data_IF_155332468469
#
_entry.id   IF_155332468469
#
_cell.length_a   1.000
_cell.length_b   1.000
_cell.length_c   1.000
_cell.angle_alpha   90.00
_cell.angle_beta   90.00
_cell.angle_gamma   90.00
#
_symmetry.space_group_name_H-M   'P 1'
#
loop_
_entity.id
_entity.type
_entity.pdbx_description
1 polymer ?
#
# COMPACT_ATOMS: atom_id res chain seq x y z
N UNK A 1 -58.51 -16.32 -18.48
CA UNK A 1 -57.69 -16.89 -16.71
C UNK A 1 -56.80 -15.95 -15.80
N UNK A 2 -56.94 -15.85 -14.89
CA UNK A 2 -56.27 -15.74 -13.70
C UNK A 2 -55.49 -14.12 -14.08
N UNK A 3 -55.74 -13.37 -13.30
CA UNK A 3 -55.36 -12.50 -11.96
C UNK A 3 -54.42 -11.65 -12.15
N UNK A 4 -54.63 -9.88 -12.22
CA UNK A 4 -54.38 -9.41 -10.57
C UNK A 4 -53.17 -8.64 -10.64
N UNK A 5 -52.48 -7.56 -10.05
CA UNK A 5 -52.99 -6.44 -9.36
C UNK A 5 -52.50 -5.45 -9.51
N UNK A 6 -53.63 -4.19 -9.41
CA UNK A 6 -53.12 -2.56 -9.22
C UNK A 6 -52.28 -2.37 -8.02
N UNK A 7 -51.96 -0.73 -8.21
CA UNK A 7 -51.66 0.22 -7.16
C UNK A 7 -50.51 1.22 -8.33
N UNK A 8 -50.79 2.57 -7.84
CA UNK A 8 -51.90 3.61 -7.04
C UNK A 8 -51.50 5.22 -7.68
N UNK A 9 -51.87 5.55 -7.94
CA UNK A 9 -51.76 7.37 -7.86
C UNK A 9 -51.71 7.76 -6.30
N UNK A 10 -50.46 9.26 -6.62
CA UNK A 10 -50.83 10.15 -5.63
C UNK A 10 -50.04 10.89 -6.01
N UNK A 11 -49.72 12.02 -6.07
CA UNK A 11 -48.77 12.88 -6.38
C UNK A 11 -47.85 13.33 -4.79
N UNK A 12 -46.69 14.46 -4.82
CA UNK A 12 -46.85 14.99 -3.75
C UNK A 12 -45.56 16.66 -4.16
N UNK A 13 -46.38 16.90 -4.25
CA UNK A 13 -46.15 18.41 -3.28
C UNK A 13 -44.98 19.21 -3.54
N UNK A 14 -44.78 20.23 -4.15
CA UNK A 14 -43.74 21.37 -4.39
C UNK A 14 -43.57 21.83 -2.91
N UNK A 15 -42.40 21.99 -2.38
CA UNK A 15 -42.42 22.56 -1.04
C UNK A 15 -41.36 23.42 -1.91
N UNK A 16 -41.52 24.80 -1.52
CA UNK A 16 -40.43 25.53 -1.37
C UNK A 16 -39.88 26.31 -0.34
N UNK A 17 -38.70 25.20 0.64
CA UNK A 17 -38.28 25.90 1.72
C UNK A 17 -37.00 26.79 1.12
N UNK A 18 -37.23 27.86 1.73
CA UNK A 18 -36.46 29.18 1.66
C UNK A 18 -34.51 28.20 2.25
N UNK A 19 -33.70 28.03 1.34
CA UNK A 19 -32.44 27.63 1.30
C UNK A 19 -31.45 28.20 2.45
N UNK A 20 -30.68 28.80 3.65
CA UNK A 20 -30.14 29.17 4.18
C UNK A 20 -28.74 28.60 3.64
N UNK A 21 -28.03 29.59 2.76
CA UNK A 21 -26.77 29.59 2.43
C UNK A 21 -25.58 28.81 3.39
N UNK A 22 -25.67 27.35 3.63
CA UNK A 22 -24.55 26.69 4.41
C UNK A 22 -22.94 26.75 3.81
N UNK A 23 -22.32 27.88 4.13
CA UNK A 23 -21.05 28.25 3.77
C UNK A 23 -20.34 26.68 4.14
N UNK A 24 -20.28 25.50 3.03
CA UNK A 24 -19.37 24.58 3.46
C UNK A 24 -17.93 25.18 3.85
N UNK A 25 -17.70 24.38 4.68
CA UNK A 25 -16.22 24.83 5.12
C UNK A 25 -15.32 23.87 3.80
N UNK A 26 -14.39 24.45 3.34
CA UNK A 26 -13.16 24.47 2.31
C UNK A 26 -12.92 22.91 2.78
N UNK A 27 -12.89 22.13 1.40
CA UNK A 27 -12.76 20.81 1.61
C UNK A 27 -11.37 20.81 2.10
N UNK A 28 -11.02 19.90 3.85
CA UNK A 28 -10.23 19.21 3.96
C UNK A 28 -8.95 18.24 3.16
N UNK A 29 -8.02 19.55 2.95
CA UNK A 29 -7.28 18.76 1.92
C UNK A 29 -6.54 17.00 2.78
N UNK A 30 -7.06 16.57 2.52
CA UNK A 30 -6.97 14.84 2.43
C UNK A 30 -5.03 15.08 2.33
N UNK A 31 -4.82 14.96 3.59
CA UNK A 31 -2.74 14.64 3.64
C UNK A 31 -2.74 13.72 2.63
N UNK A 32 -2.21 13.92 1.14
CA UNK A 32 -1.72 13.18 0.42
C UNK A 32 -0.64 12.33 1.05
N UNK A 33 -1.37 11.37 1.26
CA UNK A 33 -0.53 9.75 1.86
C UNK A 33 0.83 9.86 1.12
N UNK A 34 1.93 10.35 1.14
CA UNK A 34 3.17 10.08 -0.16
C UNK A 34 4.10 8.79 0.18
N UNK A 35 3.66 7.94 -0.62
CA UNK A 35 4.83 6.72 -0.43
C UNK A 35 5.28 6.68 -1.36
N UNK A 36 7.05 6.70 -0.78
CA UNK A 36 8.55 6.97 -1.80
C UNK A 36 8.20 5.61 -2.36
N UNK A 37 8.95 6.18 -3.88
CA UNK A 37 9.17 4.57 -4.89
C UNK A 37 10.30 4.55 -4.80
N UNK A 38 11.35 3.70 -4.70
CA UNK A 38 12.44 3.83 -5.14
C UNK A 38 13.58 2.65 -4.88
N UNK A 39 14.60 2.46 -6.05
CA UNK A 39 15.00 1.23 -6.13
C UNK A 39 15.93 1.23 -4.73
N UNK A 40 16.09 -0.41 -4.63
CA UNK A 40 17.01 -0.30 -3.22
C UNK A 40 17.64 -1.67 -3.41
N UNK A 41 18.61 -1.56 -3.08
CA UNK A 41 19.32 -3.00 -2.96
C UNK A 41 19.37 -4.11 -2.13
N UNK A 42 19.37 -5.06 -2.74
CA UNK A 42 18.09 -6.36 -1.83
C UNK A 42 19.44 -7.26 -2.12
N UNK A 43 19.82 -8.14 -0.81
CA UNK A 43 21.14 -8.98 -0.82
C UNK A 43 20.53 -10.35 -0.29
N UNK A 44 21.08 -11.37 -0.74
CA UNK A 44 20.75 -12.75 0.22
C UNK A 44 21.27 -12.79 1.67
N UNK A 45 22.27 -11.31 2.27
CA UNK A 45 22.76 -11.49 3.77
C UNK A 45 22.19 -10.51 3.61
N UNK A 46 21.77 -10.16 5.14
CA UNK A 46 21.12 -8.82 5.78
C UNK A 46 22.18 -7.41 5.62
N UNK A 47 23.47 -8.00 6.09
CA UNK A 47 24.43 -6.99 6.24
C UNK A 47 24.70 -6.41 5.08
N UNK A 48 24.29 -6.92 3.96
CA UNK A 48 24.51 -6.24 2.67
C UNK A 48 23.73 -5.71 1.82
N UNK A 49 22.57 -5.50 2.31
CA UNK A 49 21.18 -5.24 2.10
C UNK A 49 21.18 -3.76 2.28
N UNK A 50 21.00 -2.80 1.36
CA UNK A 50 20.43 -1.07 1.65
C UNK A 50 19.12 -0.90 2.93
N UNK A 51 19.83 -0.25 3.93
CA UNK A 51 18.88 0.03 4.81
C UNK A 51 17.79 1.57 3.82
N UNK A 52 16.50 1.24 4.23
CA UNK A 52 15.89 2.51 4.33
C UNK A 52 14.69 2.56 5.01
N UNK A 53 14.21 3.76 5.17
CA UNK A 53 13.37 3.99 6.11
C UNK A 53 11.88 4.65 5.86
N UNK A 54 10.83 3.76 5.73
CA UNK A 54 9.19 3.42 5.53
C UNK A 54 8.41 5.43 6.39
N UNK A 55 7.93 5.09 5.43
CA UNK A 55 6.81 6.59 6.15
C UNK A 55 5.64 5.45 6.96
N UNK A 56 5.53 6.30 8.20
CA UNK A 56 4.15 5.74 8.56
C UNK A 56 2.34 5.91 8.10
N UNK A 57 2.92 6.98 7.15
CA UNK A 57 1.38 7.43 6.28
C UNK A 57 1.40 5.93 5.09
N UNK A 58 2.65 5.25 5.04
CA UNK A 58 2.30 4.22 3.73
C UNK A 58 1.52 2.87 5.01
N UNK A 59 0.69 2.15 4.37
CA UNK A 59 0.00 0.66 4.89
C UNK A 59 0.98 -0.44 4.97
N UNK A 60 1.96 -0.23 4.34
CA UNK A 60 3.01 -1.11 4.29
C UNK A 60 4.04 -0.76 2.99
N UNK A 61 5.23 -1.61 2.86
CA UNK A 61 6.27 -1.69 1.91
C UNK A 61 5.70 -2.94 1.09
N UNK A 62 6.12 -2.08 -0.40
CA UNK A 62 5.53 -2.91 -1.47
C UNK A 62 6.98 -3.46 -2.03
N UNK A 63 7.35 -4.47 -2.45
CA UNK A 63 8.47 -4.51 -3.64
C UNK A 63 7.64 -4.85 -5.14
N UNK A 64 8.54 -4.21 -6.00
CA UNK A 64 8.06 -4.48 -6.73
C UNK A 64 9.14 -4.32 -8.34
N UNK A 65 9.04 -5.42 -9.56
CA UNK A 65 10.37 -4.94 -10.17
C UNK A 65 11.41 -5.65 -9.51
N UNK A 66 12.24 -6.28 -10.07
CA UNK A 66 13.37 -6.18 -10.37
C UNK A 66 14.59 -6.38 -11.56
N UNK A 67 15.93 -6.21 -11.01
CA UNK A 67 16.69 -5.78 -12.51
C UNK A 67 17.57 -7.03 -12.95
N UNK A 68 18.03 -8.45 -12.00
CA UNK A 68 18.68 -8.98 -12.74
C UNK A 68 17.75 -10.09 -13.14
N UNK A 69 17.12 -10.89 -12.14
CA UNK A 69 16.18 -12.16 -12.14
C UNK A 69 15.21 -11.74 -11.17
N UNK A 70 13.91 -13.00 -11.63
CA UNK A 70 13.15 -13.19 -11.41
C UNK A 70 13.57 -13.84 -10.30
N UNK A 71 13.05 -13.45 -8.43
CA UNK A 71 13.53 -13.85 -7.26
C UNK A 71 12.72 -13.68 -6.03
N UNK A 72 12.82 -14.23 -5.31
CA UNK A 72 11.63 -14.39 -4.12
C UNK A 72 12.26 -12.87 -3.08
N UNK A 73 12.24 -12.09 -2.53
CA UNK A 73 12.39 -11.32 -1.76
C UNK A 73 11.28 -11.07 -0.52
N UNK A 74 11.80 -10.68 0.68
CA UNK A 74 11.22 -10.59 1.72
C UNK A 74 11.77 -9.36 2.71
N UNK A 75 10.74 -8.49 3.26
CA UNK A 75 10.94 -7.43 3.83
C UNK A 75 11.51 -8.11 5.28
N UNK A 76 12.38 -6.89 5.68
CA UNK A 76 13.54 -7.36 6.84
C UNK A 76 12.69 -5.60 7.81
N UNK A 77 12.74 -6.00 9.17
CA UNK A 77 11.95 -4.61 9.40
C UNK A 77 12.66 -4.94 10.91
N UNK A 78 13.46 -3.70 11.28
CA UNK A 78 13.86 -3.19 12.83
C UNK A 78 13.23 -3.24 13.97
N UNK A 79 13.07 -3.82 15.02
CA UNK A 79 12.22 -3.42 15.63
C UNK A 79 12.71 -3.96 17.49
N UNK A 80 12.71 -3.15 18.46
CA UNK A 80 12.77 -3.93 19.48
C UNK A 80 14.52 -4.50 19.68
N UNK A 81 15.55 -4.20 19.19
CA UNK A 81 17.20 -4.32 19.38
C UNK A 81 16.92 -5.44 17.77
N UNK A 82 16.39 -5.67 17.47
CA UNK A 82 16.72 -6.79 16.44
C UNK A 82 15.92 -6.76 15.51
N UNK A 83 16.42 -7.46 14.10
CA UNK A 83 16.18 -7.65 12.55
C UNK A 83 14.77 -8.43 12.99
N UNK A 84 13.54 -8.29 12.74
CA UNK A 84 12.37 -9.76 12.69
C UNK A 84 12.32 -9.51 11.13
N UNK A 85 11.44 -10.99 11.17
CA UNK A 85 10.92 -11.01 9.42
C UNK A 85 9.26 -10.91 9.64
N UNK A 86 9.19 -9.95 8.33
CA UNK A 86 7.58 -9.80 8.31
C UNK A 86 6.90 -11.11 8.15
N UNK A 87 5.51 -10.89 8.32
CA UNK A 87 4.63 -12.07 8.44
C UNK A 87 4.29 -12.14 7.30
N UNK A 88 4.43 -11.94 6.24
CA UNK A 88 4.55 -12.10 4.42
C UNK A 88 5.37 -12.72 3.81
N UNK A 89 6.23 -13.06 4.51
CA UNK A 89 7.76 -14.61 4.48
C UNK A 89 8.24 -13.74 2.86
N UNK A 90 8.31 -15.12 2.01
CA UNK A 90 8.96 -14.42 0.46
C UNK A 90 8.11 -14.35 -0.10
N UNK A 91 8.16 -13.42 -0.67
CA UNK A 91 6.86 -12.90 -2.11
C UNK A 91 8.18 -13.23 -3.15
N UNK A 92 7.28 -13.82 -4.61
CA UNK A 92 8.50 -13.64 -5.83
C UNK A 92 8.19 -12.56 -6.42
N UNK A 93 9.40 -11.67 -6.72
CA UNK A 93 9.29 -10.51 -7.52
C UNK A 93 9.70 -10.62 -9.20
N UNK A 94 8.85 -10.60 -9.69
CA UNK A 94 9.17 -11.09 -11.47
C UNK A 94 10.38 -9.65 -12.13
N UNK A 95 10.87 -10.05 -12.88
CA UNK A 95 12.15 -8.68 -13.62
C UNK A 95 11.05 -8.04 -14.59
N UNK A 96 10.09 -8.21 -15.21
CA UNK A 96 9.25 -7.32 -15.85
C UNK A 96 8.09 -7.07 -15.30
N UNK A 97 8.00 -6.58 -13.91
CA UNK A 97 7.04 -6.04 -13.22
C UNK A 97 5.67 -5.91 -13.57
N UNK A 98 5.37 -7.47 -13.04
CA UNK A 98 3.78 -7.62 -13.31
C UNK A 98 2.92 -7.31 -12.03
N UNK A 99 3.58 -6.59 -11.08
CA UNK A 99 2.48 -5.95 -10.09
C UNK A 99 3.58 -5.34 -8.42
N UNK A 100 2.88 -4.84 -7.38
CA UNK A 100 3.37 -5.20 -6.75
C UNK A 100 2.94 -5.69 -5.34
N UNK A 101 3.94 -6.81 -4.18
CA UNK A 101 3.43 -7.34 -3.31
C UNK A 101 4.00 -6.77 -1.92
N UNK A 102 3.50 -7.24 -1.18
CA UNK A 102 3.11 -6.39 -0.06
C UNK A 102 4.48 -7.62 1.31
N UNK A 103 5.19 -6.60 1.69
CA UNK A 103 6.87 -7.17 2.25
C UNK A 103 6.96 -6.87 3.62
N UNK A 104 6.09 -5.86 3.94
CA UNK A 104 6.12 -5.42 5.39
C UNK A 104 4.86 -4.58 5.35
N UNK A 105 3.86 -4.81 6.90
CA UNK A 105 2.85 -3.84 6.60
C UNK A 105 3.05 -2.85 7.88
N UNK A 106 1.80 -2.49 8.07
CA UNK A 106 1.92 -1.26 9.12
C UNK A 106 3.11 -1.09 9.75
N UNK A 107 3.60 -0.11 8.41
CA UNK A 107 4.84 0.94 8.68
C UNK A 107 4.54 1.78 9.57
N UNK A 108 5.86 2.63 10.73
CA UNK A 108 5.49 3.88 11.63
C UNK A 108 6.84 4.32 10.92
N UNK A 109 6.39 5.60 11.24
CA UNK A 109 7.51 6.89 10.42
C UNK A 109 9.28 6.54 10.89
N UNK A 110 9.93 6.42 10.43
CA UNK A 110 11.65 6.25 10.18
C UNK A 110 11.45 4.29 10.46
N UNK A 111 10.72 3.94 10.12
CA UNK A 111 11.01 2.27 10.44
C UNK A 111 11.76 2.18 9.41
N UNK A 112 12.70 1.27 10.39
CA UNK A 112 14.33 0.67 9.51
C UNK A 112 13.77 -0.16 8.51
N UNK A 113 13.75 -0.64 7.94
CA UNK A 113 13.69 -1.70 6.69
C UNK A 113 14.87 -1.81 5.87
N UNK A 114 15.10 -3.09 5.59
CA UNK A 114 15.84 -4.06 4.25
C UNK A 114 15.02 -4.73 3.63
N UNK A 115 15.39 -4.76 2.41
CA UNK A 115 15.30 -6.39 1.18
C UNK A 115 16.01 -7.33 1.55
N UNK A 116 15.60 -8.61 1.85
CA UNK A 116 16.33 -9.37 1.34
C UNK A 116 16.11 -10.47 0.37
N UNK A 117 17.02 -10.75 -0.54
CA UNK A 117 16.88 -11.69 -1.65
C UNK A 117 17.24 -13.03 -1.50
N UNK A 118 16.22 -13.65 -1.80
CA UNK A 118 16.71 -15.10 -1.18
C UNK A 118 17.82 -15.86 -1.87
N UNK A 119 17.83 -15.42 -3.79
CA UNK A 119 18.55 -16.71 -4.52
C UNK A 119 20.25 -15.41 -5.46
N UNK A 120 19.78 -14.05 -5.37
CA UNK A 120 20.66 -13.39 -6.07
C UNK A 120 20.53 -11.79 -5.40
N UNK A 121 21.68 -11.49 -5.12
CA UNK A 121 21.88 -9.69 -4.91
C UNK A 121 21.44 -8.91 -6.05
N UNK A 122 20.44 -8.02 -5.97
CA UNK A 122 19.89 -7.26 -6.51
C UNK A 122 19.33 -5.83 -6.40
N UNK A 123 19.11 -5.08 -7.41
CA UNK A 123 18.32 -4.02 -7.21
C UNK A 123 16.44 -4.51 -7.62
N UNK A 124 16.12 -4.21 -6.07
CA UNK A 124 14.52 -3.90 -6.09
C UNK A 124 13.67 -3.21 -5.95
N UNK A 125 12.53 -2.46 -6.68
CA UNK A 125 12.21 -1.30 -6.30
C UNK A 125 11.20 -1.62 -5.03
N UNK A 126 11.25 -0.51 -4.30
CA UNK A 126 9.65 -0.56 -3.22
C UNK A 126 9.05 0.74 -3.07
N UNK A 127 7.93 0.71 -2.61
CA UNK A 127 7.05 1.46 -2.47
C UNK A 127 6.84 1.54 -1.36
N UNK A 128 7.13 2.86 0.01
CA UNK A 128 7.33 2.80 1.19
C UNK A 128 7.39 4.33 2.06
#
# INVERSE_FOLDING_TARGET
MKQSVARAAAGAAVVVASGLAVVAPPPAHADTVTCVAAPKFSHVNLSGAQLFRASGECNGVYAFGVQTRTDKIRGRFYKGGSWKISSYGWVKIYKDNNGADKVVGNTIDGREIKGQAQTTPQQVSYLY
#
